data_IF_568756409867
#
_entry.id   IF_568756409867
#
_cell.length_a   1.000
_cell.length_b   1.000
_cell.length_c   1.000
_cell.angle_alpha   90.00
_cell.angle_beta   90.00
_cell.angle_gamma   90.00
#
_symmetry.space_group_name_H-M   'P 1'
#
loop_
_entity.id
_entity.type
_entity.pdbx_description
1 polymer ?
#
# COMPACT_ATOMS: atom_id res chain seq x y z
N UNK A 1 -26.16 -17.14 -4.40
CA UNK A 1 -26.31 -15.87 -2.96
C UNK A 1 -25.35 -14.77 -2.93
N UNK A 2 -25.15 -13.50 -2.37
CA UNK A 2 -24.33 -12.06 -2.69
C UNK A 2 -24.16 -12.44 -1.12
N UNK A 3 -23.10 -12.86 -1.10
CA UNK A 3 -22.50 -12.49 0.76
C UNK A 3 -22.95 -11.71 1.70
N UNK A 4 -23.43 -11.91 2.28
CA UNK A 4 -23.69 -10.44 3.33
C UNK A 4 -22.15 -9.66 3.83
N UNK A 5 -21.25 -9.87 3.72
CA UNK A 5 -19.97 -9.22 3.53
C UNK A 5 -19.12 -8.54 1.86
N UNK A 6 -20.32 -8.25 1.04
CA UNK A 6 -19.93 -7.01 0.00
C UNK A 6 -20.56 -6.14 0.13
N UNK A 7 -20.10 -4.94 -0.51
CA UNK A 7 -21.25 -3.86 -0.84
C UNK A 7 -21.82 -3.87 -1.55
N UNK A 8 -22.99 -3.10 -1.28
CA UNK A 8 -23.78 -3.08 -2.35
C UNK A 8 -23.44 -2.09 -3.77
N UNK A 9 -23.57 -1.65 -4.82
CA UNK A 9 -22.96 -1.16 -5.99
C UNK A 9 -23.13 0.29 -5.84
N UNK A 10 -23.35 1.26 -4.46
CA UNK A 10 -22.74 2.26 -3.93
C UNK A 10 -21.91 2.37 -3.03
N UNK A 11 -21.58 1.29 -2.59
CA UNK A 11 -20.12 0.80 -1.61
C UNK A 11 -21.01 0.81 -0.37
N UNK A 12 -22.57 0.65 -0.15
CA UNK A 12 -23.20 0.48 1.29
C UNK A 12 -23.27 -1.08 2.25
N UNK A 13 -22.65 -1.61 2.90
CA UNK A 13 -22.90 -2.85 3.64
C UNK A 13 -24.13 -2.06 4.44
N UNK A 14 -25.11 -2.85 4.19
CA UNK A 14 -26.36 -2.51 4.87
C UNK A 14 -27.02 -0.23 4.79
N UNK A 15 -26.65 0.04 5.98
CA UNK A 15 -26.59 1.00 6.65
C UNK A 15 -25.07 2.03 6.60
N UNK A 16 -24.30 1.29 6.97
CA UNK A 16 -23.08 1.65 6.73
C UNK A 16 -22.37 1.54 5.23
N UNK A 17 -21.68 3.06 5.18
CA UNK A 17 -20.51 2.72 4.26
C UNK A 17 -20.69 4.42 3.22
N UNK A 18 -20.24 4.00 1.93
CA UNK A 18 -20.76 4.95 0.90
C UNK A 18 -19.06 5.77 0.70
N UNK A 19 -19.89 6.87 -0.42
CA UNK A 19 -18.59 7.61 -0.66
C UNK A 19 -18.60 9.35 0.08
N UNK A 20 -18.16 9.54 1.12
CA UNK A 20 -18.24 10.92 2.17
C UNK A 20 -16.78 11.37 1.69
N UNK A 21 -16.24 12.05 0.09
CA UNK A 21 -15.55 12.12 -0.02
C UNK A 21 -15.55 13.73 -0.57
N UNK A 22 -14.24 14.84 -0.48
CA UNK A 22 -14.03 15.96 -1.28
C UNK A 22 -14.98 15.75 -2.75
N UNK A 23 -15.19 16.90 -3.28
CA UNK A 23 -15.99 16.53 -4.55
C UNK A 23 -14.67 16.36 -5.67
N UNK A 24 -13.62 17.39 -5.34
CA UNK A 24 -12.98 17.51 -6.40
C UNK A 24 -12.20 15.36 -6.46
N UNK A 25 -12.25 14.51 -5.70
CA UNK A 25 -11.64 13.36 -5.43
C UNK A 25 -12.56 12.32 -6.26
N UNK A 26 -14.48 13.18 -6.51
CA UNK A 26 -15.13 11.77 -7.18
C UNK A 26 -14.85 11.50 -8.52
N UNK A 27 -13.93 12.26 -9.01
CA UNK A 27 -13.82 11.88 -10.66
C UNK A 27 -13.10 10.25 -10.47
N UNK A 28 -11.75 10.51 -9.70
CA UNK A 28 -10.88 10.10 -9.36
C UNK A 28 -11.23 8.32 -9.12
N UNK A 29 -12.26 8.64 -7.47
CA UNK A 29 -12.90 7.53 -7.12
C UNK A 29 -14.28 6.84 -7.94
N UNK A 30 -14.59 7.37 -8.77
CA UNK A 30 -15.44 6.94 -9.50
C UNK A 30 -14.89 5.76 -10.65
N UNK A 31 -13.72 6.65 -11.21
CA UNK A 31 -12.96 5.75 -12.36
C UNK A 31 -12.32 4.21 -12.20
N UNK A 32 -12.06 4.69 -10.68
CA UNK A 32 -11.15 3.53 -9.63
C UNK A 32 -12.50 2.49 -9.70
N UNK A 33 -14.03 2.96 -8.95
CA UNK A 33 -14.82 2.03 -9.25
C UNK A 33 -15.38 0.84 -10.24
N UNK A 34 -15.27 2.06 -11.17
CA UNK A 34 -16.01 1.10 -12.24
C UNK A 34 -14.76 0.47 -13.09
N UNK A 35 -13.71 0.44 -13.14
CA UNK A 35 -12.52 -0.46 -14.06
C UNK A 35 -11.67 -1.39 -12.42
N UNK A 36 -11.48 -1.43 -11.50
CA UNK A 36 -10.92 -1.88 -10.45
C UNK A 36 -11.48 -3.40 -10.77
N UNK A 37 -12.35 -3.71 -10.47
CA UNK A 37 -12.77 -5.50 -10.80
C UNK A 37 -12.33 -6.06 -11.93
N UNK A 38 -12.31 -5.14 -13.31
CA UNK A 38 -12.31 -5.67 -14.51
C UNK A 38 -10.20 -5.56 -14.55
N UNK A 39 -9.83 -4.82 -13.96
CA UNK A 39 -8.30 -4.70 -13.79
C UNK A 39 -7.48 -6.26 -12.94
N UNK A 40 -8.25 -5.90 -11.30
CA UNK A 40 -7.38 -6.90 -10.74
C UNK A 40 -8.11 -8.43 -11.61
N UNK A 41 -9.04 -8.57 -12.02
CA UNK A 41 -9.54 -9.97 -12.46
C UNK A 41 -8.68 -10.75 -13.58
N UNK A 42 -8.41 -9.56 -14.40
CA UNK A 42 -7.63 -9.43 -15.59
C UNK A 42 -5.81 -10.65 -15.19
N UNK A 43 -5.84 -11.56 -16.51
CA UNK A 43 -4.40 -12.24 -15.91
C UNK A 43 -3.50 -11.99 -16.52
N UNK A 44 -3.16 -10.57 -17.53
CA UNK A 44 -2.45 -9.59 -17.19
C UNK A 44 -1.53 -9.18 -15.88
N UNK A 45 -2.63 -8.50 -15.38
CA UNK A 45 -2.49 -7.69 -13.96
C UNK A 45 -1.97 -8.92 -12.89
N UNK A 46 -2.50 -9.58 -12.69
CA UNK A 46 -2.70 -11.03 -11.87
C UNK A 46 -0.84 -11.39 -11.68
N UNK A 47 -0.47 -11.97 -13.11
CA UNK A 47 0.95 -12.00 -13.44
C UNK A 47 2.14 -11.35 -13.54
N UNK A 48 2.20 -10.16 -13.66
CA UNK A 48 2.60 -8.72 -13.29
C UNK A 48 2.32 -9.03 -11.68
N UNK A 49 1.47 -8.63 -11.42
CA UNK A 49 1.35 -8.09 -9.48
C UNK A 49 1.92 -9.61 -8.79
N UNK A 50 2.09 -10.79 -8.87
CA UNK A 50 2.41 -12.74 -8.32
C UNK A 50 4.07 -12.60 -8.77
N UNK A 51 4.43 -11.71 -10.00
CA UNK A 51 5.97 -11.86 -10.34
C UNK A 51 6.75 -10.33 -9.21
N UNK A 52 5.83 -9.53 -9.36
CA UNK A 52 6.57 -8.45 -8.55
C UNK A 52 6.20 -8.59 -7.13
N UNK A 53 5.37 -9.03 -6.45
CA UNK A 53 5.46 -9.75 -5.14
C UNK A 53 6.09 -11.10 -4.81
N UNK A 54 6.66 -11.94 -5.66
CA UNK A 54 8.16 -12.78 -5.78
C UNK A 54 9.43 -12.21 -5.56
N UNK A 55 9.06 -11.60 -6.69
CA UNK A 55 10.89 -11.46 -7.15
C UNK A 55 11.69 -9.74 -6.51
N UNK A 56 10.20 -9.14 -6.34
CA UNK A 56 11.26 -7.83 -5.96
C UNK A 56 10.39 -7.58 -4.43
N UNK A 57 9.18 -8.24 -4.18
CA UNK A 57 9.06 -7.48 -2.91
C UNK A 57 9.54 -8.53 -1.57
N UNK A 58 9.85 -10.16 -1.87
CA UNK A 58 10.33 -11.23 -1.10
C UNK A 58 9.19 -11.79 -1.05
N UNK A 59 8.38 -12.22 -1.18
CA UNK A 59 6.98 -12.87 -0.96
C UNK A 59 7.18 -14.32 -1.37
N UNK A 60 7.12 -15.17 -0.65
CA UNK A 60 6.72 -15.26 0.92
C UNK A 60 7.78 -15.55 1.96
N UNK A 61 7.20 -14.36 3.04
CA UNK A 61 8.09 -14.23 4.13
C UNK A 61 8.08 -15.15 4.93
N UNK A 62 9.29 -15.89 5.12
CA UNK A 62 9.02 -16.73 6.53
C UNK A 62 7.89 -17.03 7.54
N UNK A 63 7.93 -17.41 7.95
CA UNK A 63 7.44 -18.50 9.49
C UNK A 63 8.20 -18.90 10.11
N UNK A 64 8.91 -17.95 11.67
CA UNK A 64 10.08 -18.26 11.91
C UNK A 64 9.57 -18.40 13.13
N UNK A 65 10.19 -20.05 14.32
CA UNK A 65 10.29 -20.54 15.64
C UNK A 65 11.05 -19.22 15.88
N UNK A 66 10.74 -18.02 17.08
CA UNK A 66 11.07 -18.15 17.89
C UNK A 66 11.38 -18.88 19.15
N UNK A 67 12.49 -19.70 19.47
CA UNK A 67 12.65 -20.23 20.61
C UNK A 67 12.74 -20.18 21.79
N UNK A 68 13.57 -18.56 21.94
CA UNK A 68 14.16 -18.41 23.03
C UNK A 68 13.08 -17.37 23.62
N UNK A 69 11.91 -17.04 22.76
CA UNK A 69 10.73 -16.96 23.54
C UNK A 69 9.79 -17.31 23.72
N UNK A 70 9.38 -18.93 23.19
CA UNK A 70 8.70 -19.71 23.16
C UNK A 70 9.09 -20.33 24.40
N UNK A 71 10.46 -20.62 25.06
CA UNK A 71 11.14 -21.19 26.11
C UNK A 71 10.88 -20.34 26.84
N UNK A 72 11.12 -18.99 26.89
CA UNK A 72 10.84 -18.27 28.23
C UNK A 72 8.78 -18.13 28.88
N UNK A 73 8.06 -18.05 27.43
CA UNK A 73 6.96 -18.13 28.00
C UNK A 73 6.30 -19.31 28.06
N UNK A 74 6.50 -20.85 27.64
CA UNK A 74 6.11 -21.80 27.55
C UNK A 74 4.88 -22.43 26.57
N UNK A 75 5.45 -21.34 25.15
CA UNK A 75 4.35 -21.50 24.24
C UNK A 75 5.03 -21.22 22.70
N UNK A 76 4.31 -21.94 21.66
CA UNK A 76 5.55 -21.91 20.37
C UNK A 76 4.92 -20.33 20.08
N UNK A 77 6.21 -19.61 19.96
CA UNK A 77 6.10 -18.27 19.30
C UNK A 77 6.40 -18.01 18.00
N UNK A 78 5.27 -18.01 16.86
CA UNK A 78 5.86 -18.00 15.58
C UNK A 78 6.01 -16.06 14.86
N UNK A 79 7.01 -16.04 14.42
CA UNK A 79 7.41 -14.67 14.18
C UNK A 79 6.87 -14.62 11.96
N UNK A 80 5.78 -14.53 11.99
CA UNK A 80 5.49 -13.64 10.57
C UNK A 80 6.42 -12.60 10.45
N UNK A 81 7.56 -12.92 9.72
CA UNK A 81 8.79 -12.05 8.89
C UNK A 81 8.33 -11.05 7.86
N UNK A 82 7.40 -10.13 7.97
CA UNK A 82 7.71 -9.05 7.26
C UNK A 82 8.13 -8.39 6.86
N UNK A 83 9.06 -8.07 8.00
CA UNK A 83 10.59 -6.98 8.43
C UNK A 83 11.27 -7.63 7.38
N UNK A 84 11.26 -9.06 6.81
CA UNK A 84 12.26 -8.66 5.64
C UNK A 84 11.32 -8.89 3.54
N UNK A 85 10.49 -7.79 3.67
CA UNK A 85 9.81 -7.67 2.64
C UNK A 85 10.51 -6.17 2.16
N UNK A 86 10.72 -6.27 0.82
CA UNK A 86 11.54 -5.29 0.27
C UNK A 86 10.46 -3.84 1.12
N UNK A 87 11.41 -2.71 1.41
CA UNK A 87 11.11 -1.54 2.59
C UNK A 87 11.64 -1.88 3.78
N UNK A 88 10.91 -2.98 4.10
CA UNK A 88 11.54 -3.30 6.07
C UNK A 88 9.78 -3.51 6.27
N UNK A 89 8.99 -3.38 5.91
CA UNK A 89 7.80 -3.52 6.26
C UNK A 89 6.77 -4.46 5.25
N UNK A 90 5.06 -4.59 5.67
CA UNK A 90 4.38 -5.15 5.09
C UNK A 90 3.67 -4.17 4.05
N UNK A 91 3.73 -2.83 4.32
CA UNK A 91 3.29 -1.92 3.14
C UNK A 91 3.50 -2.35 2.21
N UNK A 92 4.15 -2.52 1.63
CA UNK A 92 5.27 -2.73 -0.32
C UNK A 92 3.98 -3.33 -0.75
N UNK A 93 3.40 -4.21 0.16
CA UNK A 93 2.52 -5.57 -0.40
C UNK A 93 1.61 -4.83 -1.30
N UNK A 94 0.25 -3.91 -0.75
CA UNK A 94 -0.60 -3.16 -1.27
C UNK A 94 0.06 -2.14 -2.05
N UNK A 95 1.17 -1.66 -2.18
CA UNK A 95 1.55 -0.67 -2.95
C UNK A 95 1.58 -0.98 -4.32
N UNK A 96 2.42 -2.21 -4.27
CA UNK A 96 2.49 -2.63 -5.63
C UNK A 96 1.31 -3.04 -6.55
N UNK A 97 0.18 -3.45 -5.70
CA UNK A 97 -0.81 -3.37 -6.69
C UNK A 97 -1.62 -2.64 -7.19
N UNK A 98 -1.65 -1.40 -5.75
CA UNK A 98 -2.15 0.32 -6.08
C UNK A 98 -1.74 0.60 -7.30
N UNK A 99 0.04 0.75 -7.34
CA UNK A 99 0.55 1.14 -8.67
C UNK A 99 0.25 0.32 -9.67
N UNK A 100 0.11 -0.79 -10.02
CA UNK A 100 0.13 -1.32 -11.15
C UNK A 100 -1.72 -1.01 -11.13
N UNK A 101 -2.49 -1.03 -10.67
CA UNK A 101 -3.66 -0.18 -10.81
C UNK A 101 -4.02 0.97 -11.73
N UNK A 102 -2.57 2.24 -11.04
CA UNK A 102 -2.95 3.70 -11.07
C UNK A 102 -2.34 3.41 -12.58
N UNK A 103 -1.07 2.55 -13.11
CA UNK A 103 -0.51 3.06 -14.33
C UNK A 103 -1.52 2.29 -15.20
N UNK A 104 -2.28 1.23 -14.86
CA UNK A 104 -3.18 0.85 -16.08
C UNK A 104 -4.71 1.71 -16.50
N UNK A 105 -4.74 2.50 -15.85
CA UNK A 105 -5.62 3.72 -15.04
C UNK A 105 -4.56 4.72 -16.03
N UNK A 106 -3.83 5.13 -16.60
CA UNK A 106 -3.05 5.84 -17.19
C UNK A 106 -2.56 7.04 -16.26
N UNK A 107 -2.40 7.25 -14.78
CA UNK A 107 -1.83 8.29 -13.96
C UNK A 107 -0.52 8.01 -14.10
N UNK A 108 0.05 9.44 -14.00
CA UNK A 108 1.28 9.85 -14.11
C UNK A 108 1.74 10.39 -12.74
N UNK A 109 1.12 10.63 -12.02
CA UNK A 109 1.06 11.70 -10.62
C UNK A 109 0.28 10.21 -9.56
N UNK A 110 0.85 10.54 -8.36
CA UNK A 110 0.82 9.31 -7.60
C UNK A 110 0.46 10.38 -6.24
N UNK A 111 -0.30 10.31 -5.46
CA UNK A 111 -0.04 11.19 -4.01
C UNK A 111 -0.38 9.93 -3.10
N UNK A 112 0.23 10.56 -1.37
CA UNK A 112 -0.28 9.10 -0.67
C UNK A 112 0.12 10.15 0.83
N UNK A 113 -0.61 9.77 1.51
CA UNK A 113 -0.82 9.93 2.93
C UNK A 113 0.36 9.53 4.16
N UNK A 114 1.14 9.62 5.01
CA UNK A 114 1.62 8.85 5.20
C UNK A 114 1.65 9.56 7.29
N UNK A 115 1.56 8.61 8.19
CA UNK A 115 1.86 9.18 9.49
C UNK A 115 3.79 8.89 9.98
N UNK A 116 3.43 7.42 9.79
CA UNK A 116 5.22 6.66 10.61
C UNK A 116 5.81 6.71 9.33
N UNK A 117 5.54 7.30 8.61
CA UNK A 117 6.76 7.09 7.29
C UNK A 117 6.52 5.65 6.25
N UNK A 118 5.96 4.76 6.52
CA UNK A 118 6.19 3.24 6.20
C UNK A 118 5.37 2.96 4.93
N UNK A 119 4.21 3.95 4.74
CA UNK A 119 3.49 3.39 3.91
C UNK A 119 3.94 5.00 2.90
N UNK A 120 4.39 6.12 2.96
CA UNK A 120 5.21 7.18 2.30
C UNK A 120 6.97 6.66 1.68
N UNK A 121 6.89 5.65 2.21
CA UNK A 121 8.65 5.39 1.90
C UNK A 121 8.12 4.15 0.79
N UNK A 122 7.20 2.96 1.15
CA UNK A 122 6.83 1.92 0.36
C UNK A 122 5.82 2.66 -1.36
N UNK A 123 5.17 4.07 -1.09
CA UNK A 123 4.69 4.62 -2.32
C UNK A 123 5.70 5.18 -2.95
N UNK A 124 6.69 5.68 -2.53
CA UNK A 124 7.73 6.44 -3.44
C UNK A 124 8.36 5.03 -4.07
N UNK A 125 8.72 3.76 -3.36
CA UNK A 125 9.69 2.56 -3.59
C UNK A 125 9.04 2.52 -4.60
N UNK A 126 7.33 2.39 -5.21
CA UNK A 126 6.62 1.88 -6.22
C UNK A 126 6.90 2.57 -7.02
N UNK A 127 6.51 3.89 -6.86
CA UNK A 127 6.88 5.29 -7.76
C UNK A 127 8.33 5.45 -8.66
N UNK A 128 9.38 5.15 -7.70
CA UNK A 128 10.23 5.30 -8.71
C UNK A 128 10.41 4.14 -9.77
N UNK A 129 10.02 2.60 -8.57
CA UNK A 129 10.01 1.12 -9.38
C UNK A 129 9.37 1.70 -10.81
N UNK A 130 8.35 2.08 -11.14
CA UNK A 130 7.64 2.33 -12.30
C UNK A 130 7.84 3.81 -13.02
N UNK A 131 8.42 4.83 -12.59
CA UNK A 131 8.88 5.94 -13.24
C UNK A 131 7.50 7.12 -13.12
N UNK A 132 6.94 7.08 -12.14
CA UNK A 132 6.21 7.83 -11.82
C UNK A 132 6.30 8.85 -10.98
N UNK A 133 5.58 10.41 -10.61
CA UNK A 133 5.55 11.02 -9.78
C UNK A 133 4.98 10.68 -8.47
N UNK A 134 5.49 10.96 -7.45
CA UNK A 134 5.13 10.80 -5.85
C UNK A 134 5.46 11.92 -5.28
N UNK A 135 3.87 12.56 -4.63
CA UNK A 135 3.96 13.56 -3.43
C UNK A 135 3.43 12.92 -2.38
N UNK A 136 4.32 12.76 -1.00
CA UNK A 136 3.62 12.26 0.32
C UNK A 136 3.17 13.10 0.96
N UNK A 137 2.39 13.69 1.53
CA UNK A 137 2.13 14.52 2.62
C UNK A 137 2.15 13.62 3.59
N UNK A 138 2.69 14.46 4.62
CA UNK A 138 2.82 13.89 6.35
C UNK A 138 2.84 15.05 6.89
N UNK A 139 2.35 14.65 8.03
CA UNK A 139 2.17 15.96 9.34
C UNK A 139 3.88 16.33 10.24
N UNK A 140 3.66 17.67 10.10
CA UNK A 140 4.87 18.33 10.34
C UNK A 140 5.73 17.64 11.94
N UNK A 141 4.76 17.35 12.80
CA UNK A 141 5.59 17.07 14.00
C UNK A 141 6.47 15.45 13.17
N UNK A 142 5.79 14.65 12.61
CA UNK A 142 6.19 13.02 12.39
C UNK A 142 7.35 13.04 11.22
N UNK A 143 7.08 14.62 10.29
CA UNK A 143 8.05 14.46 9.43
C UNK A 143 9.44 14.90 10.70
N UNK A 144 9.97 15.48 11.54
CA UNK A 144 10.55 15.59 12.66
C UNK A 144 11.01 14.01 12.91
N UNK A 145 9.93 13.79 13.66
CA UNK A 145 10.23 12.94 14.21
C UNK A 145 10.53 11.10 13.69
N UNK A 146 10.26 11.32 12.32
CA UNK A 146 10.46 9.82 11.08
C UNK A 146 11.27 10.59 10.26
N UNK A 147 12.17 11.55 10.56
CA UNK A 147 13.72 11.97 9.75
C UNK A 147 13.95 10.77 9.06
N UNK A 148 14.55 9.58 8.72
CA UNK A 148 14.72 9.07 8.16
C UNK A 148 14.15 8.32 7.26
N UNK A 149 12.92 8.17 7.39
CA UNK A 149 11.66 8.12 6.60
C UNK A 149 11.67 8.66 5.57
N UNK A 150 11.44 9.74 5.77
CA UNK A 150 11.99 11.46 4.92
C UNK A 150 13.12 11.32 4.22
N UNK A 151 14.09 11.31 4.47
CA UNK A 151 15.27 10.71 3.93
C UNK A 151 15.06 9.71 2.76
N UNK A 152 14.45 8.57 3.17
CA UNK A 152 14.53 7.36 2.20
C UNK A 152 13.25 8.07 1.08
N UNK A 153 12.38 8.66 1.63
CA UNK A 153 11.34 8.95 0.36
C UNK A 153 11.79 10.28 -0.63
N UNK A 154 12.24 10.62 -0.13
CA UNK A 154 13.74 12.13 -1.11
C UNK A 154 14.38 11.23 -1.44
N UNK A 155 15.27 10.51 -0.97
CA UNK A 155 15.92 9.26 -2.11
C UNK A 155 15.75 8.85 -3.23
N UNK A 156 14.35 8.28 -2.83
CA UNK A 156 13.81 7.49 -4.38
C UNK A 156 13.07 8.92 -4.72
N UNK A 157 13.43 10.42 -4.55
CA UNK A 157 12.98 11.10 -5.48
C UNK A 157 11.52 11.64 -5.34
N UNK A 158 10.60 11.39 -4.28
CA UNK A 158 9.17 11.34 -4.00
C UNK A 158 9.60 13.02 -3.72
N UNK A 159 8.43 13.93 -3.60
CA UNK A 159 8.00 15.17 -3.05
C UNK A 159 7.61 15.02 -1.01
N UNK A 160 7.98 15.41 -0.31
CA UNK A 160 7.01 15.54 1.24
C UNK A 160 6.70 16.58 1.13
N UNK A 161 5.56 16.74 1.45
CA UNK A 161 4.79 17.92 1.72
C UNK A 161 4.00 17.87 3.46
N UNK A 162 4.68 19.16 4.10
CA UNK A 162 3.78 19.18 5.53
C UNK A 162 2.74 18.99 5.18
N UNK A 163 2.03 18.51 6.73
CA UNK A 163 0.47 18.63 6.32
C UNK A 163 0.54 19.16 7.70
N UNK A 164 -0.37 21.01 7.55
CA UNK A 164 -0.60 21.23 9.13
C UNK A 164 -1.71 20.87 10.02
#
# INVERSE_FOLDING_TARGET
MKSKFHPDKNGYFGQFGGAFIPELLHPNVKELADNYIQIIESEEFQTEYKALLKEYVGRPTPLYLAQRLSDKYGAHIYLKREDLCHTGAHKINNTVGQILIAKKLGKTKIIAETGAGQHGVATATVCALMGLECTVFMGEKDIVRQAPNVTRMKMLGAKVVPAT
#
